data_IF_287613374275
#
_entry.id   IF_287613374275
#
_cell.length_a   1.000
_cell.length_b   1.000
_cell.length_c   1.000
_cell.angle_alpha   90.00
_cell.angle_beta   90.00
_cell.angle_gamma   90.00
#
_symmetry.space_group_name_H-M   'P 1'
#
loop_
_entity.id
_entity.type
_entity.pdbx_description
1 polymer ?
#
# COMPACT_ATOMS: atom_id res chain seq x y z
N UNK A 1 -38.93 -22.01 0.73
CA UNK A 1 -38.38 -22.30 2.14
C UNK A 1 -36.65 -22.61 2.16
N UNK A 2 -36.99 -23.59 2.15
CA UNK A 2 -35.52 -24.43 2.20
C UNK A 2 -34.48 -24.10 0.80
N UNK A 3 -35.08 -23.79 -0.15
CA UNK A 3 -34.15 -23.76 -1.37
C UNK A 3 -33.36 -22.37 -1.59
N UNK A 4 -34.02 -21.31 -1.09
CA UNK A 4 -33.67 -20.24 -0.64
C UNK A 4 -32.12 -19.91 0.29
N UNK A 5 -32.55 -21.02 1.25
CA UNK A 5 -31.23 -21.02 2.32
C UNK A 5 -30.09 -21.49 1.89
N UNK A 6 -30.11 -22.37 0.56
CA UNK A 6 -29.15 -22.80 -0.01
C UNK A 6 -28.34 -21.92 -0.18
N UNK A 7 -29.15 -21.38 -1.57
CA UNK A 7 -28.55 -20.01 -2.61
C UNK A 7 -27.67 -19.02 -1.47
N UNK A 8 -28.56 -18.81 -0.47
CA UNK A 8 -27.81 -17.59 0.65
C UNK A 8 -26.56 -18.53 1.07
N UNK A 9 -26.44 -19.23 1.37
CA UNK A 9 -25.08 -20.03 2.32
C UNK A 9 -24.16 -20.18 1.04
N UNK A 10 -24.70 -20.90 -0.52
CA UNK A 10 -23.42 -20.65 -0.99
C UNK A 10 -22.85 -19.01 -1.62
N UNK A 11 -23.90 -18.22 -2.21
CA UNK A 11 -23.25 -16.61 -2.14
C UNK A 11 -22.42 -15.88 -1.15
N UNK A 12 -23.14 -16.05 0.70
CA UNK A 12 -22.11 -16.06 1.37
C UNK A 12 -21.03 -16.76 1.27
N UNK A 13 -21.00 -18.12 1.10
CA UNK A 13 -19.65 -18.63 0.75
C UNK A 13 -18.20 -18.67 0.03
N UNK A 14 -18.96 -17.84 -0.93
CA UNK A 14 -18.04 -16.60 -2.01
C UNK A 14 -17.61 -16.06 -1.88
N UNK A 15 -18.71 -15.18 -0.99
CA UNK A 15 -18.19 -13.37 -0.54
C UNK A 15 -16.64 -13.37 0.65
N UNK A 16 -17.34 -14.59 1.67
CA UNK A 16 -16.09 -15.14 2.86
C UNK A 16 -14.81 -15.28 2.02
N UNK A 17 -14.98 -15.93 0.63
CA UNK A 17 -13.60 -16.86 0.25
C UNK A 17 -12.96 -15.45 -0.70
N UNK A 18 -13.72 -14.38 -1.53
CA UNK A 18 -13.30 -13.27 -1.81
C UNK A 18 -12.52 -12.42 -0.95
N UNK A 19 -13.19 -12.39 0.82
CA UNK A 19 -12.59 -11.72 1.33
C UNK A 19 -11.59 -11.97 2.29
N UNK A 20 -10.34 -12.45 1.59
CA UNK A 20 -9.23 -12.16 1.69
C UNK A 20 -8.65 -11.09 1.90
N UNK A 21 -8.99 -10.08 3.14
CA UNK A 21 -8.97 -8.67 3.27
C UNK A 21 -8.17 -8.58 4.70
N UNK A 22 -6.34 -8.99 3.62
CA UNK A 22 -5.53 -8.39 4.61
C UNK A 22 -5.61 -6.70 4.07
N UNK A 23 -6.68 -6.12 3.66
CA UNK A 23 -6.61 -4.64 3.71
C UNK A 23 -6.53 -3.62 4.39
N UNK A 24 -6.94 -4.74 6.18
CA UNK A 24 -6.89 -3.65 7.36
C UNK A 24 -5.57 -3.20 8.39
N UNK A 25 -4.31 -4.39 8.41
CA UNK A 25 -3.82 -4.86 9.10
C UNK A 25 -1.91 -3.91 8.49
N UNK A 26 -2.68 -3.17 7.15
CA UNK A 26 -1.40 -2.91 6.26
C UNK A 26 -1.49 -1.32 6.47
N UNK A 27 -2.74 -0.62 5.91
CA UNK A 27 -2.89 0.82 5.56
C UNK A 27 -2.48 1.81 6.62
N UNK A 28 -2.22 1.52 8.30
CA UNK A 28 -1.85 2.11 9.43
C UNK A 28 -0.40 2.21 9.47
N UNK A 29 0.30 0.99 9.19
CA UNK A 29 1.64 0.89 8.84
C UNK A 29 2.55 1.80 8.47
N UNK A 30 1.66 1.68 6.53
CA UNK A 30 2.35 2.03 5.37
C UNK A 30 1.97 4.23 5.54
N UNK A 31 1.28 4.45 6.65
CA UNK A 31 1.13 5.98 7.25
C UNK A 31 2.09 6.15 7.66
N UNK A 32 2.66 5.40 8.87
CA UNK A 32 3.56 5.24 9.96
C UNK A 32 5.02 5.43 9.09
N UNK A 33 5.40 4.64 8.26
CA UNK A 33 6.54 4.37 7.44
C UNK A 33 6.40 5.99 6.59
N UNK A 34 5.44 6.04 5.62
CA UNK A 34 5.65 7.24 5.30
C UNK A 34 5.76 8.64 6.13
N UNK A 35 6.11 8.42 7.44
CA UNK A 35 5.93 9.84 8.11
C UNK A 35 7.08 9.74 9.02
N UNK A 36 7.62 8.43 9.20
CA UNK A 36 9.08 8.21 9.52
C UNK A 36 9.95 8.71 8.09
N UNK A 37 10.02 8.31 7.09
CA UNK A 37 9.98 9.15 6.27
C UNK A 37 10.45 10.33 5.18
N UNK A 38 9.27 11.40 5.64
CA UNK A 38 9.16 12.39 5.53
C UNK A 38 9.76 13.07 6.66
N UNK A 39 9.42 13.00 8.59
CA UNK A 39 10.16 13.33 9.12
C UNK A 39 12.17 13.23 9.37
N UNK A 40 12.55 12.36 8.22
CA UNK A 40 14.04 11.94 8.40
C UNK A 40 14.33 12.78 7.10
N UNK A 41 13.47 13.01 5.69
CA UNK A 41 14.05 13.57 5.02
C UNK A 41 14.01 15.35 5.29
N UNK A 42 12.90 16.18 6.02
CA UNK A 42 12.90 17.24 6.54
C UNK A 42 14.02 17.59 7.36
N UNK A 43 14.83 16.80 7.64
CA UNK A 43 16.36 17.49 8.22
C UNK A 43 17.75 16.97 7.66
N UNK A 44 17.49 17.07 6.18
CA UNK A 44 17.93 17.15 4.85
C UNK A 44 18.12 18.25 4.26
N UNK A 45 19.12 18.72 3.25
CA UNK A 45 19.13 19.82 2.68
C UNK A 45 19.04 19.13 1.26
N UNK A 46 18.10 19.27 0.28
CA UNK A 46 17.70 18.97 -0.74
C UNK A 46 16.64 18.23 -1.23
N UNK A 47 16.11 17.77 -2.51
CA UNK A 47 15.29 17.55 -3.06
C UNK A 47 15.75 15.46 -2.71
N UNK A 48 14.71 15.22 -2.21
CA UNK A 48 14.39 13.82 -1.69
C UNK A 48 13.55 13.04 -2.36
N UNK A 49 13.96 11.83 -3.45
CA UNK A 49 12.65 10.42 -3.62
C UNK A 49 12.79 9.54 -3.26
N UNK A 50 11.33 9.01 -2.55
CA UNK A 50 11.53 7.73 -1.97
C UNK A 50 10.75 6.54 -2.46
N UNK A 51 10.70 5.45 -3.26
CA UNK A 51 9.40 5.27 -3.43
C UNK A 51 9.94 3.35 -3.08
N UNK A 52 8.45 2.81 -2.38
CA UNK A 52 8.49 1.80 -1.35
C UNK A 52 7.79 0.61 -1.77
N UNK A 53 7.71 -0.59 -2.33
CA UNK A 53 6.45 -1.13 -2.92
C UNK A 53 6.72 -2.23 -1.74
N UNK A 54 5.87 -2.54 -1.38
CA UNK A 54 4.94 -4.09 -0.45
C UNK A 54 5.19 -5.21 -1.65
N UNK A 55 5.85 -6.23 -1.79
CA UNK A 55 6.09 -7.01 -2.62
C UNK A 55 4.60 -7.82 -2.62
N UNK A 56 4.24 -7.92 -1.42
CA UNK A 56 3.18 -9.52 -1.09
C UNK A 56 1.62 -8.31 -1.23
N UNK A 57 1.70 -7.15 -0.51
CA UNK A 57 0.21 -6.25 -1.40
C UNK A 57 0.49 -5.49 -2.47
N UNK A 58 1.25 -5.37 -3.17
CA UNK A 58 1.45 -4.19 -4.27
C UNK A 58 0.64 -2.85 -3.67
N UNK A 59 1.40 -2.67 -2.72
CA UNK A 59 0.98 -1.27 -2.01
C UNK A 59 2.07 -0.50 -1.74
N UNK A 60 2.36 1.15 -2.46
CA UNK A 60 3.14 1.51 -2.63
C UNK A 60 3.14 2.42 -1.71
N UNK A 61 4.25 3.16 -0.97
CA UNK A 61 4.51 4.58 -0.03
C UNK A 61 5.58 5.64 -0.56
N UNK A 62 5.67 6.61 -0.22
CA UNK A 62 7.13 6.97 -0.91
C UNK A 62 6.95 8.48 -0.39
N UNK A 63 7.64 9.57 -1.28
CA UNK A 63 8.01 10.79 -0.98
C UNK A 63 8.19 11.36 -2.16
N UNK A 64 7.94 12.04 -3.41
CA UNK A 64 8.01 12.49 -4.59
C UNK A 64 8.42 11.34 -5.54
N UNK A 65 7.13 10.47 -5.42
CA UNK A 65 7.48 8.96 -6.25
C UNK A 65 7.29 9.27 -7.85
N UNK A 66 6.64 10.68 -8.13
CA UNK A 66 6.58 10.86 -9.36
C UNK A 66 7.34 12.12 -9.97
N UNK A 67 8.79 12.54 -9.09
CA UNK A 67 9.05 13.26 -9.82
C UNK A 67 10.72 12.61 -10.42
N UNK A 68 10.70 13.18 -11.68
CA UNK A 68 12.37 12.77 -11.98
C UNK A 68 13.38 13.23 -11.91
N UNK A 69 14.28 12.73 -10.68
CA UNK A 69 15.58 12.81 -11.00
C UNK A 69 16.76 12.96 -11.82
N UNK A 70 17.27 14.06 -11.93
CA UNK A 70 18.81 13.59 -13.06
C UNK A 70 19.59 13.29 -12.53
N UNK A 71 19.79 11.84 -13.35
CA UNK A 71 21.24 11.40 -13.18
C UNK A 71 22.22 12.52 -12.98
N UNK A 72 22.93 12.52 -12.15
CA UNK A 72 24.20 13.54 -12.05
C UNK A 72 25.77 12.09 -13.05
N UNK A 73 25.96 12.84 -14.05
CA UNK A 73 26.86 12.43 -15.39
C UNK A 73 27.96 12.85 -14.78
N UNK A 74 29.03 12.36 -14.09
CA UNK A 74 30.06 13.06 -13.66
C UNK A 74 31.10 12.79 -14.99
N UNK A 75 31.42 14.18 -15.53
CA UNK A 75 32.02 14.27 -16.80
C UNK A 75 33.90 14.59 -16.02
#
# INVERSE_FOLDING_TARGET
>A
MRRFLIFLCLFLLSFSCLSNSAWAVSSVSYRALEKEIIDFIDQKQGTYGVYVMDLNTGQICGVNEDTVFSRRQHI
#
